data_IF_381992742521
#
_entry.id   IF_381992742521
#
_cell.length_a   1.000
_cell.length_b   1.000
_cell.length_c   1.000
_cell.angle_alpha   90.00
_cell.angle_beta   90.00
_cell.angle_gamma   90.00
#
_symmetry.space_group_name_H-M   'P 1'
#
loop_
_entity.id
_entity.type
_entity.pdbx_description
1 polymer ?
#
# COMPACT_ATOMS: atom_id res chain seq x y z
N UNK A 1 -1.83 -26.49 -10.64
CA UNK A 1 -2.95 -25.90 -11.62
C UNK A 1 -2.31 -24.40 -12.20
N UNK A 2 -1.93 -24.33 -12.93
CA UNK A 2 -1.93 -23.11 -13.69
C UNK A 2 -3.39 -22.49 -13.74
N UNK A 3 -4.26 -21.84 -13.21
CA UNK A 3 -5.58 -20.78 -13.75
C UNK A 3 -5.15 -20.94 -15.01
N UNK A 4 -6.37 -21.17 -15.67
CA UNK A 4 -6.41 -20.72 -17.50
C UNK A 4 -6.18 -18.72 -17.32
N UNK A 5 -5.16 -18.20 -17.70
CA UNK A 5 -5.44 -17.13 -18.38
C UNK A 5 -6.91 -16.41 -18.82
N UNK A 6 -7.25 -15.79 -18.09
CA UNK A 6 -8.88 -15.18 -18.53
C UNK A 6 -8.59 -13.62 -19.30
N UNK A 7 -9.67 -13.35 -20.14
CA UNK A 7 -9.09 -12.20 -20.45
C UNK A 7 -9.75 -10.77 -19.50
N UNK A 8 -9.96 -11.79 -19.13
CA UNK A 8 -10.58 -10.60 -17.28
C UNK A 8 -9.00 -10.29 -16.79
N UNK A 9 -8.30 -10.96 -16.32
CA UNK A 9 -7.35 -11.13 -15.99
C UNK A 9 -6.14 -10.18 -16.36
N UNK A 10 -6.09 -10.28 -17.86
CA UNK A 10 -5.09 -9.54 -18.79
C UNK A 10 -5.75 -8.18 -18.87
N UNK A 11 -6.90 -7.98 -19.01
CA UNK A 11 -7.66 -6.47 -19.32
C UNK A 11 -6.95 -5.88 -17.43
N UNK A 12 -7.38 -6.49 -16.45
CA UNK A 12 -7.12 -5.78 -15.21
C UNK A 12 -5.59 -5.68 -15.10
N UNK A 13 -4.70 -6.96 -15.00
CA UNK A 13 -3.12 -6.58 -15.15
C UNK A 13 -2.32 -5.36 -16.12
N UNK A 14 -3.52 -5.49 -17.14
CA UNK A 14 -2.75 -4.33 -18.61
C UNK A 14 -2.34 -3.00 -17.93
N UNK A 15 -3.85 -2.34 -17.10
CA UNK A 15 -3.21 -1.19 -16.46
C UNK A 15 -3.51 -1.00 -14.70
N UNK A 16 -2.19 -0.90 -14.21
CA UNK A 16 -2.26 -0.25 -12.62
C UNK A 16 -3.45 0.14 -11.79
N UNK A 17 -3.99 1.40 -12.39
CA UNK A 17 -5.27 1.98 -11.77
C UNK A 17 -6.26 0.71 -11.67
N UNK A 18 -6.89 -0.27 -13.12
CA UNK A 18 -8.03 -0.86 -12.99
C UNK A 18 -7.32 -2.36 -11.91
N UNK A 19 -6.27 -2.93 -11.77
CA UNK A 19 -6.35 -3.35 -10.23
C UNK A 19 -6.24 -3.00 -9.32
N UNK A 20 -5.82 -1.71 -9.21
CA UNK A 20 -6.20 -0.55 -7.54
C UNK A 20 -7.52 -0.99 -7.51
N UNK A 21 -8.55 -0.11 -8.45
CA UNK A 21 -9.29 -0.10 -8.04
C UNK A 21 -10.86 -1.47 -7.99
N UNK A 22 -10.03 -2.08 -8.74
CA UNK A 22 -10.78 -3.42 -8.43
C UNK A 22 -10.88 -4.05 -7.33
N UNK A 23 -9.30 -4.15 -6.58
CA UNK A 23 -8.89 -4.67 -5.29
C UNK A 23 -9.56 -3.97 -4.39
N UNK A 24 -9.70 -2.52 -4.59
CA UNK A 24 -10.02 -1.53 -3.76
C UNK A 24 -12.19 -1.60 -3.81
N UNK A 25 -12.41 -2.06 -4.73
CA UNK A 25 -13.86 -2.26 -4.68
C UNK A 25 -14.41 -3.79 -3.99
N UNK A 26 -13.53 -4.92 -4.07
CA UNK A 26 -13.39 -6.23 -4.09
C UNK A 26 -13.32 -6.02 -2.17
N UNK A 27 -11.72 -5.62 -1.55
CA UNK A 27 -11.95 -5.25 -0.27
C UNK A 27 -13.08 -4.66 0.35
N UNK A 28 -13.49 -3.24 -0.18
CA UNK A 28 -14.57 -2.34 0.28
C UNK A 28 -16.13 -3.72 0.35
N UNK A 29 -16.04 -4.23 -0.63
CA UNK A 29 -17.46 -4.99 -0.33
C UNK A 29 -17.26 -6.34 0.66
N UNK A 30 -16.16 -6.90 1.17
CA UNK A 30 -15.78 -7.94 1.53
C UNK A 30 -15.87 -7.49 3.13
N UNK A 31 -15.45 -6.01 3.55
CA UNK A 31 -14.91 -5.35 4.41
C UNK A 31 -16.59 -5.03 5.12
N UNK A 32 -17.68 -4.10 3.90
CA UNK A 32 -18.83 -3.83 4.38
C UNK A 32 -19.89 -4.83 4.91
N UNK A 33 -19.98 -6.16 4.10
CA UNK A 33 -20.47 -7.49 3.94
C UNK A 33 -20.37 -7.70 5.81
N UNK A 34 -18.51 -8.02 5.94
CA UNK A 34 -18.27 -8.26 7.39
C UNK A 34 -18.83 -7.60 8.20
N UNK A 35 -18.19 -6.09 8.15
CA UNK A 35 -18.74 -4.94 9.60
C UNK A 35 -20.67 -5.53 9.49
N UNK A 36 -21.33 -5.15 8.25
CA UNK A 36 -22.91 -5.61 8.33
C UNK A 36 -23.57 -7.21 9.41
N UNK A 37 -22.77 -7.89 8.75
CA UNK A 37 -22.75 -8.91 9.79
C UNK A 37 -22.71 -8.94 11.11
N UNK A 38 -21.57 -8.43 11.35
CA UNK A 38 -20.95 -8.24 12.97
C UNK A 38 -22.20 -7.33 13.82
N UNK A 39 -22.40 -6.19 12.76
CA UNK A 39 -23.16 -5.34 13.80
C UNK A 39 -24.13 -5.59 13.84
N UNK A 40 -25.18 -5.91 12.69
CA UNK A 40 -26.63 -6.44 12.68
C UNK A 40 -26.79 -7.39 13.04
N UNK A 41 -26.01 -8.97 12.77
CA UNK A 41 -26.83 -10.06 13.23
C UNK A 41 -26.07 -10.62 14.31
N UNK A 42 -25.00 -10.60 14.84
CA UNK A 42 -24.07 -10.62 15.82
C UNK A 42 -24.65 -9.53 16.79
N UNK A 43 -25.45 -8.08 16.96
CA UNK A 43 -25.09 -7.39 17.64
C UNK A 43 -23.99 -6.82 18.47
N UNK A 44 -23.09 -7.02 17.90
CA UNK A 44 -21.48 -6.61 18.38
C UNK A 44 -21.56 -4.70 18.00
N UNK A 45 -21.05 -4.64 19.14
CA UNK A 45 -21.23 -2.71 19.37
C UNK A 45 -20.56 -2.39 18.13
N UNK A 46 -20.51 -1.26 17.81
CA UNK A 46 -19.88 -0.61 16.38
C UNK A 46 -18.35 -0.27 17.06
N UNK A 47 -18.31 0.34 17.73
CA UNK A 47 -17.32 0.44 18.48
C UNK A 47 -15.84 -0.33 18.97
N UNK A 48 -16.26 -1.38 19.79
CA UNK A 48 -16.28 -2.16 20.13
C UNK A 48 -15.24 -2.83 18.76
N UNK A 49 -15.80 -3.32 18.09
CA UNK A 49 -15.36 -4.01 16.29
C UNK A 49 -14.33 -3.10 16.40
N UNK A 50 -14.76 -1.91 16.01
CA UNK A 50 -13.71 -1.18 15.23
C UNK A 50 -12.43 -0.86 15.53
N UNK A 51 -12.57 -0.70 17.08
CA UNK A 51 -11.18 -0.83 18.51
C UNK A 51 -10.49 -2.82 17.90
N UNK A 52 -11.63 -3.66 17.94
CA UNK A 52 -11.06 -5.19 17.79
C UNK A 52 -9.96 -5.01 16.89
N UNK A 53 -10.77 -3.77 15.38
CA UNK A 53 -9.84 -4.33 14.00
C UNK A 53 -8.83 -3.59 14.60
N UNK A 54 -9.09 -2.06 14.50
CA UNK A 54 -8.16 -1.30 15.31
C UNK A 54 -6.65 -2.12 15.53
N UNK A 55 -6.98 -2.62 16.61
CA UNK A 55 -5.94 -3.02 17.95
C UNK A 55 -4.77 -4.60 17.14
N UNK A 56 -5.67 -4.48 16.26
CA UNK A 56 -5.10 -5.99 15.03
C UNK A 56 -4.30 -5.12 14.20
N UNK A 57 -5.47 -4.59 12.93
CA UNK A 57 -4.69 -3.73 12.01
C UNK A 57 -3.47 -2.89 12.02
N UNK A 58 -3.20 -2.18 12.86
CA UNK A 58 -2.77 -0.87 12.89
C UNK A 58 -1.00 -1.27 13.14
N UNK A 59 -0.82 -2.24 14.41
CA UNK A 59 0.21 -2.85 14.51
C UNK A 59 1.10 -3.64 13.12
N UNK A 60 0.06 -4.61 12.22
CA UNK A 60 0.50 -4.91 11.05
C UNK A 60 0.85 -3.93 10.20
N UNK A 61 0.09 -2.95 9.61
CA UNK A 61 -0.23 -1.89 8.83
C UNK A 61 1.51 -0.99 9.49
N UNK A 62 1.61 -0.89 10.70
CA UNK A 62 2.62 -0.12 11.05
C UNK A 62 4.36 -0.98 10.79
N UNK A 63 4.24 -2.64 11.44
CA UNK A 63 5.15 -2.74 10.92
C UNK A 63 6.00 -3.04 9.11
N UNK A 64 4.36 -3.74 8.72
CA UNK A 64 4.35 -4.31 7.15
C UNK A 64 4.63 -3.21 6.52
N UNK A 65 3.96 -2.35 6.76
CA UNK A 65 3.64 -0.99 5.90
C UNK A 65 4.93 -0.18 6.21
N UNK A 66 5.35 -0.47 7.00
CA UNK A 66 7.14 0.47 6.95
C UNK A 66 7.97 -0.25 6.65
N UNK A 67 7.83 -1.41 6.51
CA UNK A 67 9.07 -2.60 5.84
C UNK A 67 8.90 -2.43 4.75
N UNK A 68 7.65 -1.89 4.14
CA UNK A 68 6.46 -2.52 2.63
C UNK A 68 7.14 -0.91 1.85
N UNK A 69 7.24 0.49 2.53
CA UNK A 69 7.72 1.45 2.81
C UNK A 69 9.10 1.56 2.27
N UNK A 70 10.05 1.17 3.33
CA UNK A 70 11.36 1.19 2.82
C UNK A 70 11.86 -0.08 1.64
N UNK A 71 11.27 -1.08 1.52
CA UNK A 71 11.25 -1.57 0.23
C UNK A 71 10.74 -0.78 -1.19
N UNK A 72 9.36 0.30 -0.75
CA UNK A 72 9.17 1.07 -2.37
C UNK A 72 10.63 1.74 -2.53
N UNK A 73 11.02 2.58 -1.31
CA UNK A 73 12.19 3.29 -1.94
C UNK A 73 13.39 2.68 -2.94
N UNK A 74 13.82 1.70 -2.10
CA UNK A 74 15.02 0.81 -2.58
C UNK A 74 14.24 0.30 -4.42
N UNK A 75 13.33 0.08 -4.13
CA UNK A 75 12.10 -0.64 -5.54
C UNK A 75 12.51 0.78 -6.76
N UNK A 76 12.16 1.72 -6.59
CA UNK A 76 12.51 3.10 -6.85
C UNK A 76 13.74 3.35 -7.25
N UNK A 77 14.53 3.72 -6.09
CA UNK A 77 15.87 3.57 -6.24
C UNK A 77 16.53 2.36 -7.57
N UNK A 78 16.39 1.24 -7.85
CA UNK A 78 16.85 0.12 -8.39
C UNK A 78 16.78 0.44 -9.47
N UNK A 79 14.97 0.91 -10.01
CA UNK A 79 14.77 1.51 -11.28
C UNK A 79 15.14 2.28 -11.97
N UNK A 80 15.58 3.60 -10.88
CA UNK A 80 16.16 4.56 -11.71
C UNK A 80 17.25 4.43 -12.37
N UNK A 81 18.12 3.32 -11.68
CA UNK A 81 19.35 2.86 -11.57
C UNK A 81 19.59 1.95 -13.08
N UNK A 82 18.01 1.61 -13.57
CA UNK A 82 18.38 0.50 -14.78
C UNK A 82 18.52 2.05 -15.84
N UNK A 83 17.67 2.44 -15.81
CA UNK A 83 17.94 3.92 -16.66
C UNK A 83 19.14 4.58 -16.64
N UNK A 84 19.41 4.83 -15.78
CA UNK A 84 21.34 5.48 -15.36
C UNK A 84 22.68 4.63 -15.19
N UNK A 85 22.17 3.67 -15.55
CA UNK A 85 23.42 2.29 -15.81
C UNK A 85 22.98 1.05 -15.96
N UNK A 86 22.38 1.12 -17.50
CA UNK A 86 21.70 -0.26 -17.98
C UNK A 86 23.03 -1.23 -18.29
N UNK A 87 24.23 -1.26 -18.23
CA UNK A 87 25.36 -1.91 -18.44
C UNK A 87 24.76 -2.88 -17.16
N UNK A 88 25.02 -2.21 -16.21
CA UNK A 88 25.30 -3.13 -14.36
C UNK A 88 23.71 -3.66 -14.45
N UNK A 89 22.78 -2.61 -14.12
CA UNK A 89 21.26 -2.80 -13.95
C UNK A 89 20.52 -3.04 -14.84
N UNK A 90 20.70 -3.13 -16.11
CA UNK A 90 19.83 -3.42 -17.09
C UNK A 90 18.96 -4.97 -16.94
N UNK A 91 18.07 -4.87 -17.62
CA UNK A 91 17.06 -6.28 -17.20
C UNK A 91 17.47 -7.77 -17.10
N UNK A 92 18.90 -8.09 -18.21
CA UNK A 92 19.30 -8.98 -18.48
C UNK A 92 20.29 -9.22 -17.32
N UNK A 93 21.11 -8.41 -16.60
CA UNK A 93 21.64 -8.51 -15.38
C UNK A 93 21.22 -8.67 -14.04
N UNK A 94 22.30 -9.42 -13.62
CA UNK A 94 22.02 -10.17 -12.26
C UNK A 94 21.19 -8.92 -11.28
N UNK A 95 21.65 -7.90 -10.94
CA UNK A 95 21.75 -6.74 -10.37
C UNK A 95 20.36 -6.61 -11.01
N UNK A 96 19.75 -6.51 -12.23
CA UNK A 96 18.58 -5.88 -12.58
C UNK A 96 17.56 -7.05 -12.56
N UNK A 97 17.77 -8.59 -12.41
CA UNK A 97 16.93 -9.35 -12.14
C UNK A 97 16.58 -9.45 -10.82
N UNK A 98 17.26 -9.30 -10.10
CA UNK A 98 17.19 -9.02 -8.46
C UNK A 98 16.30 -7.62 -8.13
N UNK A 99 16.64 -6.94 -8.77
CA UNK A 99 15.61 -5.35 -8.86
C UNK A 99 14.59 -5.61 -9.07
N UNK A 100 13.84 -6.50 -9.86
CA UNK A 100 13.03 -7.13 -10.77
C UNK A 100 12.02 -7.43 -9.46
N UNK A 101 12.76 -8.84 -8.94
CA UNK A 101 12.25 -9.47 -7.54
C UNK A 101 11.54 -8.25 -6.28
N UNK A 102 12.84 -7.16 -6.25
CA UNK A 102 12.90 -6.60 -4.90
C UNK A 102 11.41 -5.62 -5.16
N UNK A 103 11.10 -5.46 -6.70
CA UNK A 103 9.91 -4.25 -7.46
C UNK A 103 8.74 -5.03 -6.97
N UNK A 104 8.89 -6.52 -7.37
CA UNK A 104 7.76 -6.69 -7.46
C UNK A 104 7.12 -7.50 -5.74
N UNK A 105 7.84 -7.98 -4.52
CA UNK A 105 7.77 -8.17 -3.36
C UNK A 105 7.30 -6.58 -2.85
N UNK A 106 7.98 -5.31 -2.86
CA UNK A 106 7.65 -4.08 -2.72
C UNK A 106 5.88 -3.97 -3.02
N UNK A 107 5.62 -3.94 -4.36
CA UNK A 107 4.34 -3.65 -5.02
C UNK A 107 3.67 -5.00 -4.30
N UNK A 108 3.91 -5.75 -4.10
CA UNK A 108 2.89 -6.43 -3.09
C UNK A 108 2.34 -6.75 -1.82
N UNK A 109 3.86 -6.02 -0.95
CA UNK A 109 3.20 -5.98 0.64
C UNK A 109 2.81 -4.84 0.90
N UNK A 110 2.75 -3.38 -0.11
CA UNK A 110 2.42 -1.72 -0.61
C UNK A 110 0.73 -2.03 -0.93
N UNK A 111 0.57 -3.57 -1.49
CA UNK A 111 -0.55 -3.49 -2.14
C UNK A 111 -1.87 -4.65 -0.78
N UNK A 112 -1.01 -5.23 -0.29
CA UNK A 112 -1.60 -5.73 1.12
C UNK A 112 -1.87 -4.89 1.75
N UNK A 113 -0.55 -4.11 2.33
CA UNK A 113 -1.29 -2.21 2.94
C UNK A 113 -2.39 -1.81 2.82
N UNK A 114 -2.27 -1.37 1.77
CA UNK A 114 -3.06 -0.99 0.91
C UNK A 114 -5.02 -1.46 1.04
N UNK A 115 -5.04 -3.26 0.80
CA UNK A 115 -5.59 -3.26 1.23
C UNK A 115 -6.45 -3.34 2.72
N UNK A 116 -5.42 -3.69 3.82
CA UNK A 116 -5.59 -3.62 5.74
C UNK A 116 -6.50 -1.99 5.91
N UNK A 117 -5.88 -0.95 4.75
CA UNK A 117 -6.08 0.63 5.15
C UNK A 117 -7.30 0.45 4.51
N UNK A 118 -8.24 -0.06 3.56
CA UNK A 118 -9.21 0.31 2.91
C UNK A 118 -10.25 -0.72 3.76
N UNK A 119 -9.89 -1.48 4.86
CA UNK A 119 -10.73 -2.58 5.35
C UNK A 119 -10.88 -1.46 6.80
N UNK A 120 -9.81 -0.95 7.21
CA UNK A 120 -10.22 -0.20 7.82
C UNK A 120 -11.01 0.94 7.92
N UNK A 121 -10.96 1.87 6.66
CA UNK A 121 -11.48 3.04 6.38
C UNK A 121 -12.95 2.72 6.26
N UNK A 122 -13.22 1.42 5.77
CA UNK A 122 -14.93 1.15 5.40
C UNK A 122 -15.34 0.44 6.68
N UNK A 123 -14.69 -0.35 7.28
CA UNK A 123 -15.48 -0.26 8.89
C UNK A 123 -15.82 0.61 9.81
N UNK A 124 -14.97 1.70 10.12
CA UNK A 124 -14.70 3.06 10.17
C UNK A 124 -16.46 3.74 9.94
N UNK A 125 -15.99 4.20 8.66
CA UNK A 125 -17.42 4.41 8.17
C UNK A 125 -18.72 3.45 8.52
N UNK A 126 -18.71 2.63 8.12
CA UNK A 126 -19.90 1.90 8.64
C UNK A 126 -20.01 1.60 10.60
N UNK A 127 -19.19 2.05 10.49
CA UNK A 127 -19.63 1.91 12.17
C UNK A 127 -19.92 3.10 13.01
N UNK A 128 -19.28 4.80 12.12
CA UNK A 128 -20.01 5.81 12.43
C UNK A 128 -20.89 6.08 12.06
N UNK A 129 -21.25 5.26 11.04
CA UNK A 129 -22.94 5.57 10.70
C UNK A 129 -23.91 4.73 11.70
N UNK A 130 -23.35 3.98 12.25
CA UNK A 130 -24.02 2.71 12.94
C UNK A 130 -24.15 3.73 14.67
N UNK A 131 -23.06 4.13 14.81
CA UNK A 131 -22.67 4.69 16.25
C UNK A 131 -23.29 6.17 16.60
N UNK A 132 -23.56 6.94 15.34
CA UNK A 132 -24.55 7.77 15.25
C UNK A 132 -25.74 8.54 16.29
N UNK A 133 -26.13 7.79 16.66
CA UNK A 133 -26.56 7.65 18.12
C UNK A 133 -25.69 8.49 19.56
N UNK A 134 -24.75 8.79 19.48
CA UNK A 134 -24.07 9.81 19.95
C UNK A 134 -22.99 10.28 19.54
N UNK A 135 -23.23 11.41 19.98
CA UNK A 135 -21.73 12.23 18.76
C UNK A 135 -20.48 12.99 19.79
N UNK A 136 -20.32 12.55 20.55
CA UNK A 136 -18.96 11.79 21.53
C UNK A 136 -18.13 10.81 20.76
N UNK A 137 -19.06 9.55 20.78
CA UNK A 137 -18.39 7.94 20.17
C UNK A 137 -17.78 8.69 18.51
N UNK A 138 -19.06 9.27 18.06
CA UNK A 138 -18.73 9.84 16.58
C UNK A 138 -16.99 10.52 16.05
N UNK A 139 -16.53 11.79 17.46
CA UNK A 139 -16.01 12.22 17.06
C UNK A 139 -14.59 11.07 17.79
N UNK A 140 -14.69 10.35 18.27
CA UNK A 140 -13.18 9.58 19.06
C UNK A 140 -13.03 8.66 17.35
N UNK A 141 -13.91 8.43 16.53
CA UNK A 141 -13.76 7.56 15.46
C UNK A 141 -13.13 8.60 13.81
N UNK A 142 -13.06 9.91 14.19
CA UNK A 142 -12.49 10.84 13.30
C UNK A 142 -11.06 10.87 13.01
N UNK A 143 -10.14 10.79 13.98
CA UNK A 143 -8.42 11.42 13.74
C UNK A 143 -8.24 9.76 13.01
N UNK A 144 -8.50 8.77 13.91
CA UNK A 144 -7.95 7.44 12.83
C UNK A 144 -8.49 7.17 11.84
N UNK A 145 -9.63 8.32 11.62
CA UNK A 145 -10.18 7.54 10.03
C UNK A 145 -9.64 8.40 9.33
N UNK A 146 -8.98 9.88 9.60
CA UNK A 146 -9.00 10.89 8.55
C UNK A 146 -7.10 10.38 8.24
N UNK A 147 -6.37 9.71 9.05
CA UNK A 147 -5.19 9.37 9.10
C UNK A 147 -5.07 7.47 8.26
N UNK A 148 -6.25 7.04 8.64
CA UNK A 148 -6.03 5.86 7.74
C UNK A 148 -6.46 6.14 6.11
N UNK A 149 -7.13 7.26 6.28
CA UNK A 149 -7.52 7.61 4.35
C UNK A 149 -5.89 8.29 3.96
N UNK A 150 -5.46 9.23 4.72
CA UNK A 150 -3.90 9.64 4.44
C UNK A 150 -2.95 9.08 3.97
N UNK A 151 -3.15 7.52 4.16
CA UNK A 151 -2.35 6.18 4.35
C UNK A 151 -2.74 5.83 3.36
N UNK A 152 -3.94 5.67 3.43
CA UNK A 152 -3.94 4.71 2.28
C UNK A 152 -3.92 5.53 0.86
N UNK A 153 -4.13 6.98 0.25
CA UNK A 153 -3.66 7.93 -0.56
C UNK A 153 -2.24 7.39 -0.62
N UNK A 154 -1.48 7.83 0.33
CA UNK A 154 0.10 7.50 0.14
C UNK A 154 0.63 6.42 -0.46
N UNK A 155 -0.06 5.03 0.46
CA UNK A 155 0.39 3.84 -0.62
C UNK A 155 -0.01 3.56 -1.31
N UNK A 156 -1.14 3.79 -1.99
CA UNK A 156 -1.80 3.45 -3.72
C UNK A 156 -0.92 4.57 -4.48
N UNK A 157 -0.18 5.97 -4.48
CA UNK A 157 0.87 6.83 -4.89
C UNK A 157 2.15 5.71 -4.95
N UNK A 158 2.31 5.10 -3.80
CA UNK A 158 3.86 4.78 -3.75
C UNK A 158 3.59 3.48 -4.64
N UNK A 159 2.80 2.83 -4.53
CA UNK A 159 2.20 1.41 -5.29
C UNK A 159 2.42 2.15 -6.98
N UNK A 160 1.82 3.24 -7.48
CA UNK A 160 1.58 3.92 -8.69
C UNK A 160 3.15 3.53 -9.14
N UNK A 161 4.22 4.59 -8.16
CA UNK A 161 5.57 4.79 -8.83
C UNK A 161 6.56 3.79 -8.69
N UNK A 162 6.32 2.35 -7.91
CA UNK A 162 7.15 1.25 -7.71
C UNK A 162 6.82 0.48 -9.23
N UNK A 163 5.34 -0.10 -9.54
CA UNK A 163 4.86 -0.31 -10.82
C UNK A 163 4.77 0.30 -11.92
N UNK A 164 5.03 1.83 -12.32
CA UNK A 164 4.98 2.16 -13.48
C UNK A 164 6.22 1.64 -14.45
N UNK A 165 5.55 1.83 -15.77
CA UNK A 165 5.89 1.33 -16.78
C UNK A 165 7.54 2.26 -17.42
N UNK A 166 7.15 3.32 -17.14
CA UNK A 166 8.18 4.16 -17.42
C UNK A 166 9.39 5.20 -16.68
N UNK A 167 10.29 5.59 -16.82
CA UNK A 167 11.00 6.67 -15.62
C UNK A 167 10.05 7.58 -14.87
N UNK A 168 10.66 7.33 -13.90
CA UNK A 168 10.23 8.43 -12.74
C UNK A 168 10.63 9.89 -13.81
N UNK A 169 9.65 10.96 -12.94
CA UNK A 169 9.76 12.32 -13.47
C UNK A 169 11.16 12.66 -12.89
N UNK A 170 11.95 11.79 -11.54
CA UNK A 170 12.87 12.01 -11.10
C UNK A 170 14.18 11.73 -11.74
N UNK A 171 14.29 11.21 -12.76
CA UNK A 171 15.27 10.70 -13.74
C UNK A 171 15.67 11.63 -14.23
N UNK A 172 14.69 13.13 -14.37
CA UNK A 172 15.50 14.37 -15.14
C UNK A 172 15.82 14.92 -14.10
N UNK A 173 16.09 14.58 -12.62
CA UNK A 173 16.85 15.57 -11.90
C UNK A 173 18.39 14.22 -11.67
N UNK A 174 18.65 13.39 -11.43
CA UNK A 174 19.17 12.50 -11.40
C UNK A 174 19.82 12.30 -12.67
N UNK A 175 21.21 13.67 -12.53
CA UNK A 175 22.07 13.48 -13.59
C UNK A 175 22.68 12.49 -13.53
N UNK A 176 23.24 11.72 -12.91
CA UNK A 176 24.53 10.58 -12.34
C UNK A 176 23.87 9.59 -11.43
N UNK A 177 24.43 8.41 -11.47
CA UNK A 177 23.38 7.79 -10.74
C UNK A 177 24.14 7.14 -9.64
N UNK A 178 25.06 8.25 -9.22
CA UNK A 178 25.81 8.41 -7.70
C UNK A 178 24.99 9.36 -6.83
N UNK A 179 24.24 9.97 -7.90
CA UNK A 179 23.19 11.38 -7.07
C UNK A 179 21.93 10.54 -6.76
N UNK A 180 21.51 9.25 -7.45
CA UNK A 180 20.50 9.22 -7.33
C UNK A 180 20.34 7.80 -6.16
N UNK A 181 21.75 7.44 -5.93
CA UNK A 181 21.91 6.47 -4.86
C UNK A 181 22.00 7.33 -3.53
N UNK A 182 23.10 8.16 -3.54
CA UNK A 182 22.67 9.05 -2.13
C UNK A 182 21.35 9.52 -2.02
N UNK A 183 20.49 9.85 -3.03
CA UNK A 183 19.03 10.55 -2.50
C UNK A 183 18.53 9.98 -2.08
N UNK A 184 18.45 8.40 -2.62
CA UNK A 184 17.41 6.96 -2.24
C UNK A 184 18.18 6.76 -0.76
N UNK A 185 19.21 6.42 -0.91
CA UNK A 185 19.78 5.58 0.43
C UNK A 185 19.80 6.76 1.86
N UNK A 186 19.62 7.92 1.68
CA UNK A 186 19.42 9.26 2.30
C UNK A 186 17.86 8.59 2.93
N UNK A 187 17.18 8.94 2.52
CA UNK A 187 15.75 8.79 2.56
C UNK A 187 15.58 7.08 2.74
N UNK A 188 16.28 5.93 2.52
CA UNK A 188 16.03 4.95 3.60
C UNK A 188 16.58 4.66 4.52
N UNK A 189 17.61 5.21 4.71
CA UNK A 189 18.80 5.33 6.10
C UNK A 189 17.58 6.07 7.15
N UNK A 190 17.07 6.89 6.63
CA UNK A 190 16.03 7.58 7.77
C UNK A 190 15.06 6.99 8.00
N UNK A 191 14.20 6.23 7.18
CA UNK A 191 13.34 5.01 7.33
C UNK A 191 13.54 3.92 7.92
N UNK A 192 14.29 3.12 7.61
CA UNK A 192 15.10 2.27 8.74
C UNK A 192 15.69 2.62 10.40
N UNK A 193 16.11 4.08 10.53
CA UNK A 193 16.56 4.51 11.68
C UNK A 193 14.89 4.34 12.60
N UNK A 194 13.86 5.21 11.73
CA UNK A 194 12.55 5.68 12.62
C UNK A 194 12.03 4.06 12.64
N UNK A 195 12.24 2.66 11.98
CA UNK A 195 11.65 1.69 12.00
C UNK A 195 12.16 0.92 13.31
N UNK A 196 13.74 0.76 13.46
CA UNK A 196 14.52 0.32 14.67
C UNK A 196 14.56 1.38 16.25
N UNK A 197 13.60 2.55 15.89
CA UNK A 197 13.84 3.12 16.93
C UNK A 197 12.42 3.46 18.15
#
# INVERSE_FOLDING_TARGET
MATEKTFFDDWLKDRLYRDIVYRFALVASVSSLATYFALVRRGIPAIWYFSQLTDSVAPLVNTFGSFGAALCVLAMMLKDLEVLCSNDFGQESLLGKLGGVVRRVAGDISLWTFGALTAMVITASVAAVSASATVSSALSLLLPYFLSVALLIGTGIVNFFVRRKEPSPWHTIYRSPFQAVIAYGTVLSIQLAAIFM
#
